data_IF_521583671652
#
_entry.id   IF_521583671652
#
_cell.length_a   1.000
_cell.length_b   1.000
_cell.length_c   1.000
_cell.angle_alpha   90.00
_cell.angle_beta   90.00
_cell.angle_gamma   90.00
#
_symmetry.space_group_name_H-M   'P 1'
#
loop_
_entity.id
_entity.type
_entity.pdbx_description
1 polymer ?
#
# COMPACT_ATOMS: atom_id res chain seq x y z
N UNK A 1 12.66 10.73 27.69
CA UNK A 1 11.00 9.92 27.81
C UNK A 1 10.86 8.73 26.90
N UNK A 2 10.66 7.82 27.23
CA UNK A 2 10.25 6.66 26.83
C UNK A 2 8.90 6.79 26.25
N UNK A 3 8.67 6.69 25.01
CA UNK A 3 7.58 6.98 24.11
C UNK A 3 6.55 5.92 24.31
N UNK A 4 5.62 5.80 24.91
CA UNK A 4 4.67 5.12 25.52
C UNK A 4 3.87 4.46 23.77
N UNK A 5 3.65 3.20 23.20
CA UNK A 5 3.04 2.61 22.11
C UNK A 5 1.74 2.39 22.28
N UNK A 6 0.57 2.99 22.57
CA UNK A 6 -0.95 2.40 22.31
C UNK A 6 -1.15 1.35 22.22
N UNK A 7 -2.19 0.31 22.89
CA UNK A 7 -1.96 -1.27 22.56
C UNK A 7 -2.68 -1.35 20.79
N UNK A 8 -3.36 -0.57 20.58
CA UNK A 8 -3.49 -0.82 19.15
C UNK A 8 -2.32 -0.47 17.86
N UNK A 9 -1.89 0.50 17.98
CA UNK A 9 -0.27 0.62 17.43
C UNK A 9 0.71 -0.64 17.61
N UNK A 10 0.85 -1.54 19.09
CA UNK A 10 1.50 -2.34 19.50
C UNK A 10 1.09 -3.68 18.32
N UNK A 11 -0.24 -3.54 18.69
CA UNK A 11 -1.32 -4.94 17.79
C UNK A 11 -0.81 -4.67 16.35
N UNK A 12 -0.83 -3.59 15.74
CA UNK A 12 -1.15 -3.40 14.12
C UNK A 12 0.25 -3.51 13.99
N UNK A 13 1.69 -3.13 14.50
CA UNK A 13 3.26 -3.34 14.84
C UNK A 13 3.26 -5.13 14.84
N UNK A 14 2.91 -6.14 15.74
CA UNK A 14 2.62 -7.51 15.44
C UNK A 14 2.29 -8.18 13.94
N UNK A 15 1.22 -7.31 13.61
CA UNK A 15 0.59 -7.85 12.56
C UNK A 15 0.99 -7.65 11.46
N UNK A 16 2.36 -6.16 11.14
CA UNK A 16 2.82 -5.99 10.26
C UNK A 16 4.59 -6.66 10.35
N UNK A 17 4.69 -7.08 11.41
CA UNK A 17 6.12 -8.05 11.36
C UNK A 17 6.76 -9.38 11.54
N UNK A 18 7.52 -10.00 11.59
CA UNK A 18 7.48 -11.13 11.17
C UNK A 18 7.97 -11.90 13.24
N UNK A 19 7.69 -12.91 13.46
CA UNK A 19 8.01 -14.00 14.74
C UNK A 19 9.04 -12.28 15.73
N UNK A 20 10.11 -12.50 15.11
CA UNK A 20 11.17 -12.27 15.38
C UNK A 20 11.16 -10.35 15.09
N UNK A 21 10.04 -9.89 14.78
CA UNK A 21 9.91 -8.22 15.03
C UNK A 21 10.53 -7.70 13.64
N UNK A 22 10.82 -8.01 12.35
CA UNK A 22 11.36 -7.83 11.29
C UNK A 22 10.23 -7.20 10.75
N UNK A 23 10.38 -6.55 10.03
CA UNK A 23 9.35 -5.87 8.92
C UNK A 23 10.49 -6.36 7.24
N UNK A 24 9.40 -7.09 6.44
CA UNK A 24 9.72 -7.36 5.16
C UNK A 24 8.49 -6.99 4.13
N UNK A 25 8.40 -6.21 4.37
CA UNK A 25 6.94 -5.16 3.40
C UNK A 25 7.27 -5.16 2.05
N UNK A 26 6.59 -5.77 1.01
CA UNK A 26 5.96 -5.77 -0.32
C UNK A 26 5.45 -4.61 -0.12
N UNK A 27 6.24 -3.04 -1.35
CA UNK A 27 5.86 -2.06 -1.75
C UNK A 27 4.76 -1.99 -2.86
N UNK A 28 4.13 -1.80 -2.73
CA UNK A 28 2.86 -2.18 -4.57
C UNK A 28 1.77 -0.99 -4.30
N UNK A 29 2.10 0.16 -3.96
CA UNK A 29 1.15 1.76 -3.96
C UNK A 29 1.64 2.46 -5.24
N UNK A 30 3.09 2.29 -6.43
CA UNK A 30 2.74 2.78 -6.75
C UNK A 30 1.80 2.32 -8.28
N UNK A 31 1.14 3.60 -8.89
CA UNK A 31 -0.25 3.69 -10.10
C UNK A 31 0.91 4.40 -10.58
N UNK A 32 0.96 5.77 -11.50
CA UNK A 32 1.64 6.05 -13.01
C UNK A 32 2.81 5.40 -12.86
N UNK A 33 3.36 5.75 -12.05
CA UNK A 33 4.87 5.19 -12.09
C UNK A 33 4.91 3.49 -12.67
N UNK A 34 3.49 2.86 -12.38
CA UNK A 34 3.56 1.44 -12.99
C UNK A 34 2.91 0.98 -13.67
N UNK A 35 2.16 2.01 -14.70
CA UNK A 35 1.41 2.69 -15.97
C UNK A 35 2.74 2.55 -16.88
N UNK A 36 3.94 3.78 -16.40
CA UNK A 36 4.56 3.90 -16.99
C UNK A 36 5.81 2.65 -17.32
N UNK A 37 5.81 1.88 -16.16
CA UNK A 37 6.74 0.25 -16.35
C UNK A 37 6.16 -0.52 -17.34
N UNK A 38 4.97 -0.60 -16.98
CA UNK A 38 4.35 -1.81 -17.97
C UNK A 38 4.15 -1.14 -19.65
N UNK A 39 4.16 -0.08 -19.59
CA UNK A 39 3.79 0.11 -21.31
C UNK A 39 4.62 1.93 -21.50
N UNK A 40 5.95 1.61 -21.78
CA UNK A 40 6.77 3.08 -21.72
C UNK A 40 6.30 3.89 -22.68
N UNK A 41 6.06 2.93 -24.02
CA UNK A 41 5.62 3.99 -25.41
C UNK A 41 4.34 4.09 -24.84
N UNK A 42 3.50 3.79 -24.72
CA UNK A 42 2.00 4.62 -24.13
C UNK A 42 1.43 4.31 -22.94
N UNK A 43 2.22 4.77 -21.77
CA UNK A 43 1.45 4.71 -20.63
C UNK A 43 0.51 4.75 -19.96
N UNK A 44 -0.64 5.74 -20.94
CA UNK A 44 -1.77 5.76 -20.65
C UNK A 44 -3.02 4.91 -21.54
N UNK A 45 -2.67 4.00 -21.89
CA UNK A 45 -2.90 2.92 -23.07
C UNK A 45 -3.57 1.91 -21.96
N UNK A 46 -2.61 1.78 -20.74
CA UNK A 46 -2.91 0.82 -19.82
C UNK A 46 -3.90 1.08 -18.78
N UNK A 47 -5.18 0.05 -18.43
CA UNK A 47 -5.79 0.24 -18.39
C UNK A 47 -6.30 0.29 -16.37
N UNK A 48 -6.86 0.84 -15.78
CA UNK A 48 -7.34 0.46 -14.29
C UNK A 48 -7.03 -1.07 -14.40
N UNK A 49 -8.24 -1.70 -15.15
CA UNK A 49 -7.83 -2.90 -14.96
C UNK A 49 -6.63 -4.05 -15.01
N UNK A 50 -5.89 -3.56 -16.17
CA UNK A 50 -4.89 -4.27 -16.41
C UNK A 50 -3.78 -3.60 -14.95
N UNK A 51 -4.18 -2.78 -14.01
CA UNK A 51 -3.21 -2.53 -12.87
C UNK A 51 -3.52 -3.41 -12.11
N UNK A 52 -5.45 -3.04 -11.89
CA UNK A 52 -5.52 -4.17 -10.33
C UNK A 52 -5.09 -5.52 -10.85
N UNK A 53 -5.04 -6.10 -11.86
CA UNK A 53 -5.00 -7.47 -12.04
C UNK A 53 -3.46 -7.75 -11.76
N UNK A 54 -2.27 -7.21 -12.37
CA UNK A 54 -0.86 -6.66 -12.29
C UNK A 54 -0.55 -7.20 -10.43
N UNK A 55 -1.77 -6.58 -9.85
CA UNK A 55 -0.87 -6.29 -8.86
C UNK A 55 -1.85 -7.07 -7.45
N UNK A 56 -2.56 -7.51 -7.98
CA UNK A 56 -3.53 -9.16 -7.50
C UNK A 56 -2.67 -10.07 -7.75
N UNK A 57 -2.01 -10.09 -8.70
CA UNK A 57 -1.13 -11.50 -9.31
C UNK A 57 -0.41 -11.41 -8.42
N UNK A 58 0.81 -10.27 -8.24
CA UNK A 58 2.26 -9.73 -7.46
C UNK A 58 1.56 -9.95 -6.02
N UNK A 59 0.71 -9.57 -5.43
CA UNK A 59 0.18 -9.71 -4.13
C UNK A 59 -0.23 -11.43 -3.95
N UNK A 60 -0.64 -12.10 -4.67
CA UNK A 60 -1.17 -13.73 -4.26
C UNK A 60 0.36 -14.65 -4.56
N UNK A 61 0.98 -14.25 -5.18
CA UNK A 61 2.47 -14.72 -5.26
C UNK A 61 3.39 -14.58 -3.85
N UNK A 62 3.98 -12.80 -3.69
CA UNK A 62 4.61 -12.63 -2.62
C UNK A 62 4.29 -12.30 -1.45
N UNK A 63 2.93 -12.09 -0.83
CA UNK A 63 2.48 -11.66 0.00
C UNK A 63 2.63 -12.86 1.36
N UNK A 64 2.44 -14.05 1.09
CA UNK A 64 2.55 -14.93 1.94
C UNK A 64 4.23 -14.91 2.25
N UNK A 65 5.37 -14.82 2.04
CA UNK A 65 6.76 -14.30 2.17
C UNK A 65 7.04 -12.90 3.07
N UNK A 66 5.76 -12.53 2.82
CA UNK A 66 6.37 -10.83 3.47
C UNK A 66 5.26 -10.53 4.84
N UNK A 67 5.86 -9.95 5.48
CA UNK A 67 5.23 -9.48 6.98
C UNK A 67 3.61 -8.69 6.54
N UNK A 68 4.05 -7.82 5.84
CA UNK A 68 3.34 -6.59 5.52
C UNK A 68 3.35 -5.96 3.98
N UNK A 69 1.84 -5.61 3.27
CA UNK A 69 2.12 -5.10 2.24
C UNK A 69 1.81 -3.55 2.04
N UNK A 70 2.38 -2.69 1.69
CA UNK A 70 1.94 -1.51 1.50
C UNK A 70 1.11 -1.50 -0.26
N UNK A 71 -0.12 -0.72 0.12
CA UNK A 71 -0.99 -0.43 -1.17
C UNK A 71 -1.28 0.73 -1.28
N UNK A 72 -1.80 1.52 -2.20
CA UNK A 72 -2.19 2.23 -2.61
C UNK A 72 -4.02 1.95 -2.67
N UNK A 73 -4.77 2.82 -2.01
CA UNK A 73 -5.99 2.84 -1.73
C UNK A 73 -7.00 2.65 -3.10
N UNK A 74 -6.52 2.62 -4.20
CA UNK A 74 -7.54 3.00 -5.30
C UNK A 74 -7.67 1.64 -6.10
N UNK A 75 -6.16 0.93 -6.20
CA UNK A 75 -5.94 -0.01 -7.50
C UNK A 75 -5.51 -1.69 -6.04
N UNK A 76 -5.28 -1.31 -5.04
CA UNK A 76 -4.49 -2.32 -4.25
C UNK A 76 -5.54 -2.75 -3.50
N UNK A 77 -5.23 -1.93 -1.84
CA UNK A 77 -6.16 -2.04 -0.97
C UNK A 77 -7.23 -2.58 -1.09
N UNK A 78 -8.15 -1.95 -1.92
CA UNK A 78 -9.93 -2.38 -1.40
C UNK A 78 -10.37 -3.87 -2.20
N UNK A 79 -9.17 -4.14 -3.49
CA UNK A 79 -9.34 -5.25 -3.88
C UNK A 79 -8.75 -6.67 -3.15
N UNK A 80 -7.52 -5.92 -2.46
CA UNK A 80 -7.12 -7.17 -1.87
C UNK A 80 -8.14 -7.57 -0.59
N UNK A 81 -8.14 -6.72 -0.17
CA UNK A 81 -9.57 -7.05 0.92
C UNK A 81 -10.74 -7.70 0.91
N UNK A 82 -11.44 -7.56 -0.25
CA UNK A 82 -12.45 -7.91 -0.84
C UNK A 82 -12.20 -9.40 -1.18
N UNK A 83 -10.97 -9.70 -1.98
CA UNK A 83 -10.30 -10.61 -2.43
C UNK A 83 -9.91 -11.50 -1.71
N UNK A 84 -9.62 -11.18 -0.27
CA UNK A 84 -8.70 -12.26 0.39
C UNK A 84 -7.45 -12.80 0.05
N UNK A 85 -6.63 -11.79 -0.38
CA UNK A 85 -5.20 -11.93 -1.31
C UNK A 85 -3.95 -11.85 -0.27
N UNK A 86 -4.32 -10.82 0.73
CA UNK A 86 -2.97 -10.73 2.05
C UNK A 86 -2.49 -11.97 2.67
N UNK A 87 -2.95 -13.04 2.85
CA UNK A 87 -2.47 -14.01 3.11
C UNK A 87 -2.28 -14.19 4.47
N UNK A 88 -2.20 -13.34 5.52
CA UNK A 88 -2.49 -13.22 6.29
C UNK A 88 -1.15 -11.92 6.81
N UNK A 89 -0.86 -11.32 5.71
CA UNK A 89 0.30 -10.66 5.52
C UNK A 89 -0.40 -9.23 6.16
N UNK A 90 0.40 -8.15 6.94
CA UNK A 90 -0.35 -6.96 7.82
C UNK A 90 -0.47 -5.66 6.43
N UNK A 91 -1.53 -5.23 6.47
CA UNK A 91 -1.92 -4.13 5.56
C UNK A 91 -1.13 -2.59 6.18
N UNK A 92 -0.85 -2.18 5.13
CA UNK A 92 -0.60 -0.97 4.96
C UNK A 92 -0.73 -0.08 4.12
N UNK A 93 -1.17 1.28 3.92
CA UNK A 93 -1.79 1.78 3.30
C UNK A 93 -1.82 3.32 2.77
N UNK A 94 -1.34 3.93 1.35
CA UNK A 94 -0.75 5.25 1.67
C UNK A 94 -1.98 5.91 1.46
N UNK A 95 -1.47 7.41 2.52
CA UNK A 95 -2.72 8.36 2.26
C UNK A 95 -2.43 9.44 1.40
N UNK A 96 -1.50 10.13 0.57
CA UNK A 96 -1.07 10.72 -0.23
C UNK A 96 -1.34 10.63 -1.72
N UNK A 97 -1.19 11.37 -2.52
CA UNK A 97 -1.30 11.29 -3.79
C UNK A 97 0.74 11.25 -3.94
N UNK A 98 0.90 10.05 -4.31
CA UNK A 98 2.47 10.60 -5.11
C UNK A 98 2.28 11.28 -6.45
N UNK A 99 3.03 12.57 -6.22
CA UNK A 99 3.35 13.09 -7.23
C UNK A 99 4.74 13.10 -7.26
N UNK A 100 4.88 11.94 -8.80
CA UNK A 100 6.25 11.64 -9.51
C UNK A 100 6.60 12.62 -10.97
N UNK A 101 5.88 14.35 -10.59
CA UNK A 101 6.38 15.07 -11.57
C UNK A 101 7.65 15.52 -10.72
N UNK A 102 9.11 15.24 -11.82
CA UNK A 102 10.73 15.40 -11.32
C UNK A 102 10.14 17.35 -11.01
N UNK A 103 9.24 17.69 -9.88
CA UNK A 103 9.50 19.03 -9.60
C UNK A 103 10.56 19.55 -8.95
N UNK A 104 10.98 20.64 -8.75
CA UNK A 104 12.22 21.09 -7.84
C UNK A 104 11.32 20.99 -6.20
N UNK A 105 12.29 20.52 -5.11
CA UNK A 105 12.05 20.39 -3.61
C UNK A 105 11.36 21.76 -3.12
N UNK A 106 10.45 22.24 -2.46
CA UNK A 106 9.52 20.77 -1.65
C UNK A 106 8.81 20.05 -3.05
N UNK A 107 8.52 18.76 -2.91
CA UNK A 107 7.41 18.17 -3.02
C UNK A 107 6.21 18.59 -2.46
N UNK A 108 4.69 19.27 -2.89
CA UNK A 108 3.74 19.59 -2.49
C UNK A 108 2.97 18.13 -2.22
N UNK A 109 2.82 18.01 -1.15
CA UNK A 109 2.52 16.62 -0.86
C UNK A 109 1.03 16.69 -0.42
N UNK A 110 -0.05 16.31 -1.02
CA UNK A 110 -1.67 16.06 -0.99
C UNK A 110 -1.97 15.02 -0.26
N UNK A 111 -3.15 15.23 0.47
CA UNK A 111 -3.80 14.11 0.91
C UNK A 111 -4.67 13.60 -0.06
N UNK A 112 -4.91 12.08 -0.47
CA UNK A 112 -5.68 11.62 -1.18
C UNK A 112 -7.30 12.09 -0.91
N UNK A 113 -7.97 12.49 -2.17
CA UNK A 113 -9.19 13.16 -1.76
C UNK A 113 -10.17 12.34 -1.25
N UNK A 114 -10.41 12.38 -0.27
CA UNK A 114 -11.92 11.51 0.31
C UNK A 114 -11.35 10.26 1.41
N UNK A 115 -9.99 10.18 1.41
CA UNK A 115 -8.89 9.46 1.89
C UNK A 115 -8.67 9.97 3.37
N UNK A 116 -8.25 9.43 4.40
CA UNK A 116 -7.43 9.84 6.15
C UNK A 116 -7.21 9.15 6.71
N UNK A 117 -6.03 9.15 7.70
CA UNK A 117 -5.89 8.00 8.63
C UNK A 117 -7.28 7.12 9.24
N UNK A 118 -8.30 7.98 9.36
CA UNK A 118 -9.09 7.51 10.25
C UNK A 118 -9.62 6.68 9.42
N UNK A 119 -10.19 6.73 8.00
CA UNK A 119 -10.68 6.07 7.11
C UNK A 119 -9.96 4.68 6.84
N UNK A 120 -8.43 4.67 6.53
CA UNK A 120 -7.46 3.77 6.40
C UNK A 120 -7.45 2.69 7.40
N UNK A 121 -7.76 3.27 8.70
CA UNK A 121 -7.95 2.32 9.90
C UNK A 121 -9.26 1.36 9.95
N UNK A 122 -10.51 2.15 9.58
CA UNK A 122 -11.98 1.77 9.37
C UNK A 122 -12.08 0.48 8.15
N UNK A 123 -11.04 0.52 7.22
CA UNK A 123 -10.83 -0.70 6.11
C UNK A 123 -10.27 -1.47 6.82
N UNK A 124 -9.15 -2.13 7.87
CA UNK A 124 -8.95 -2.85 8.46
C UNK A 124 -7.31 -2.48 8.33
N UNK A 125 -6.77 -1.60 7.58
CA UNK A 125 -5.18 -1.25 7.58
C UNK A 125 -4.69 -1.40 9.06
N UNK A 126 -2.90 -1.97 9.19
CA UNK A 126 -2.50 -2.16 10.28
C UNK A 126 -1.25 -0.57 10.32
N UNK A 127 -1.32 -0.45 9.17
CA UNK A 127 -0.46 1.21 8.94
C UNK A 127 -1.35 1.99 7.79
N UNK A 128 -0.96 3.65 7.66
CA UNK A 128 -0.86 4.61 7.52
C UNK A 128 0.38 5.47 6.77
#
# INVERSE_FOLDING_TARGET
>A
MTKQVSLGKYRALQRASTVDGHFTILALDHSDALRRAMNPNAPETVTSAQIMTFKEQVIRILAPETSGVLLDPIYGAAQAVCGNYLGGAGLLVELEKADYALRPMPLETEILPGWSAAKIKHMGADGV
#
